data_IF_914296872784
#
_entry.id   IF_914296872784
#
_cell.length_a   1.000
_cell.length_b   1.000
_cell.length_c   1.000
_cell.angle_alpha   90.00
_cell.angle_beta   90.00
_cell.angle_gamma   90.00
#
_symmetry.space_group_name_H-M   'P 1'
#
loop_
_entity.id
_entity.type
_entity.pdbx_description
1 polymer ?
#
# COMPACT_ATOMS: atom_id res chain seq x y z
N UNK A 1 12.89 18.84 -0.18
CA UNK A 1 12.24 17.80 1.20
C UNK A 1 12.01 16.70 1.38
N UNK A 2 12.11 15.62 2.04
CA UNK A 2 11.66 14.27 2.09
C UNK A 2 10.80 14.57 3.88
N UNK A 3 10.07 13.94 3.85
CA UNK A 3 8.60 13.69 4.89
C UNK A 3 8.52 12.21 4.84
N UNK A 4 8.68 11.62 5.83
CA UNK A 4 8.18 10.46 6.62
C UNK A 4 6.74 10.40 6.46
N UNK A 5 6.35 9.04 6.23
CA UNK A 5 4.40 8.61 6.17
C UNK A 5 4.40 8.55 7.69
N UNK A 6 3.09 8.34 8.20
CA UNK A 6 2.13 9.57 7.35
C UNK A 6 2.20 10.62 7.11
N UNK A 7 1.52 11.51 6.05
CA UNK A 7 2.10 12.98 6.13
C UNK A 7 1.45 13.57 6.92
N UNK A 8 1.19 13.84 8.14
CA UNK A 8 0.59 14.21 9.53
C UNK A 8 -0.46 13.03 9.91
N UNK A 9 -0.62 13.06 11.03
CA UNK A 9 -1.39 11.76 11.83
C UNK A 9 -3.05 12.00 11.39
N UNK A 10 -3.44 13.00 10.26
CA UNK A 10 -4.79 12.71 9.97
C UNK A 10 -5.08 13.26 8.69
N UNK A 11 -6.34 13.75 7.96
CA UNK A 11 -6.43 14.56 6.54
C UNK A 11 -6.37 15.99 6.99
N UNK A 12 -6.39 16.52 7.88
CA UNK A 12 -6.49 17.89 8.17
C UNK A 12 -4.71 18.59 8.49
N UNK A 13 -4.26 17.82 9.58
CA UNK A 13 -2.81 17.75 9.74
C UNK A 13 -1.97 17.64 8.24
N UNK A 14 -2.13 16.31 7.29
CA UNK A 14 -2.07 16.57 6.12
C UNK A 14 -2.46 18.22 5.21
N UNK A 15 -3.36 18.37 5.55
CA UNK A 15 -3.34 19.92 4.56
C UNK A 15 -2.94 20.63 4.75
N UNK A 16 -2.52 20.73 6.23
CA UNK A 16 -1.58 22.36 6.71
C UNK A 16 -0.16 22.13 6.29
N UNK A 17 0.16 20.49 5.77
CA UNK A 17 1.47 20.72 5.95
C UNK A 17 1.57 20.78 3.75
N UNK A 18 0.48 20.26 3.63
CA UNK A 18 0.57 20.91 2.34
C UNK A 18 0.70 22.28 2.26
N UNK A 19 -0.36 22.92 2.69
CA UNK A 19 -0.21 24.42 2.58
C UNK A 19 0.89 25.08 2.97
N UNK A 20 1.45 24.74 3.94
CA UNK A 20 2.53 25.21 4.27
C UNK A 20 3.36 24.92 2.76
N UNK A 21 3.76 23.80 2.30
CA UNK A 21 4.55 23.44 1.35
C UNK A 21 4.51 24.15 -0.17
N UNK A 22 3.19 24.36 -0.47
CA UNK A 22 2.58 25.34 -1.59
C UNK A 22 3.07 26.93 -0.73
N UNK A 23 2.71 27.55 -0.09
CA UNK A 23 3.27 28.58 0.36
C UNK A 23 4.75 28.94 0.03
N UNK A 24 5.52 27.92 0.53
CA UNK A 24 6.69 27.97 0.97
C UNK A 24 7.67 27.70 -0.78
N UNK A 25 6.62 27.31 -1.62
CA UNK A 25 7.34 26.65 -3.13
C UNK A 25 8.29 25.44 -2.56
N UNK A 26 7.76 24.71 -1.49
CA UNK A 26 9.03 23.54 -1.30
C UNK A 26 8.75 22.19 -2.44
N UNK A 27 9.73 21.89 -2.96
CA UNK A 27 10.09 20.73 -3.47
C UNK A 27 10.05 19.37 -2.60
N UNK A 28 9.03 19.03 -2.06
CA UNK A 28 8.49 18.26 -1.40
C UNK A 28 8.07 16.64 -1.54
N UNK A 29 8.09 15.78 -1.13
CA UNK A 29 7.73 14.55 -1.39
C UNK A 29 7.63 13.88 -0.21
N UNK A 30 6.70 12.64 0.42
CA UNK A 30 6.05 11.57 1.10
C UNK A 30 7.37 10.12 0.70
N UNK A 31 7.43 9.48 1.83
CA UNK A 31 8.27 8.55 1.84
C UNK A 31 7.41 7.36 1.54
N UNK A 32 6.35 7.54 0.59
CA UNK A 32 5.62 5.99 0.04
C UNK A 32 6.71 5.36 -0.81
N UNK A 33 7.68 4.56 -0.01
CA UNK A 33 8.67 3.66 -1.03
C UNK A 33 8.48 2.48 -1.38
N UNK A 34 7.51 1.69 -0.72
CA UNK A 34 6.81 0.67 -1.26
C UNK A 34 6.53 0.64 -3.19
N UNK A 35 6.52 2.29 -3.39
CA UNK A 35 6.51 2.25 -5.10
C UNK A 35 8.29 2.31 -5.50
N UNK A 36 9.01 2.06 -4.99
CA UNK A 36 10.47 2.21 -5.08
C UNK A 36 11.05 0.51 -4.59
N UNK A 37 10.39 -0.22 -4.56
CA UNK A 37 10.85 -1.40 -4.19
C UNK A 37 10.43 -2.26 -5.64
N UNK A 38 11.83 -2.91 -5.74
CA UNK A 38 12.15 -3.80 -7.08
C UNK A 38 11.24 -4.49 -7.54
N UNK A 39 10.39 -5.24 -7.16
CA UNK A 39 9.14 -6.14 -7.76
C UNK A 39 8.14 -4.79 -7.98
N UNK A 40 7.66 -3.68 -7.25
CA UNK A 40 6.60 -2.99 -7.40
C UNK A 40 6.92 -2.09 -8.80
N UNK A 41 8.23 -1.60 -9.04
CA UNK A 41 8.80 -1.04 -10.46
C UNK A 41 8.70 -1.71 -11.33
N UNK A 42 9.18 -3.00 -11.04
CA UNK A 42 8.83 -4.09 -12.36
C UNK A 42 7.13 -4.57 -13.13
N UNK A 43 6.75 -4.69 -11.65
CA UNK A 43 5.21 -4.83 -11.88
C UNK A 43 4.60 -3.78 -12.60
N UNK A 44 4.85 -2.40 -12.05
CA UNK A 44 4.33 -1.35 -12.40
C UNK A 44 4.84 -0.70 -14.31
N UNK A 45 5.70 -1.15 -14.72
CA UNK A 45 6.57 -1.30 -15.88
C UNK A 45 5.88 -2.29 -16.60
N UNK A 46 5.50 -3.72 -16.11
CA UNK A 46 5.08 -4.40 -17.14
C UNK A 46 3.43 -4.02 -17.26
N UNK A 47 2.76 -3.60 -16.34
CA UNK A 47 1.24 -2.85 -16.32
C UNK A 47 1.35 -1.75 -17.62
N UNK A 48 2.45 -0.67 -17.46
CA UNK A 48 2.87 0.10 -18.28
C UNK A 48 2.86 -0.20 -19.85
N UNK A 49 3.61 -1.46 -20.19
CA UNK A 49 3.88 -1.85 -21.87
C UNK A 49 2.67 -2.79 -22.30
N UNK A 50 1.53 -2.81 -21.27
CA UNK A 50 0.48 -3.31 -21.25
C UNK A 50 0.46 -4.67 -21.19
N UNK A 51 1.42 -5.82 -20.73
CA UNK A 51 1.59 -7.32 -20.44
C UNK A 51 0.21 -8.00 -19.79
N UNK A 52 -0.41 -6.80 -19.21
CA UNK A 52 -1.62 -7.98 -18.33
C UNK A 52 -2.65 -7.45 -19.77
N UNK A 53 -2.63 -6.86 -20.44
CA UNK A 53 -4.49 -6.09 -20.81
C UNK A 53 -4.46 -4.79 -19.93
N UNK A 54 -5.37 -4.55 -20.21
CA UNK A 54 -6.42 -3.70 -18.81
C UNK A 54 -6.60 -4.55 -17.76
N UNK A 55 -5.99 -3.84 -16.52
CA UNK A 55 -6.00 -4.65 -15.06
C UNK A 55 -7.70 -4.14 -14.56
N UNK A 56 -8.03 -5.65 -14.27
CA UNK A 56 -9.67 -5.78 -14.00
C UNK A 56 -9.79 -6.42 -12.53
N UNK A 57 -8.45 -6.51 -12.07
CA UNK A 57 -8.57 -7.38 -10.37
C UNK A 57 -7.18 -7.43 -9.77
N UNK A 58 -7.38 -6.66 -8.48
CA UNK A 58 -6.29 -6.48 -7.71
C UNK A 58 -6.56 -7.05 -6.46
N UNK A 59 -5.99 -8.10 -5.58
CA UNK A 59 -6.75 -8.48 -4.56
C UNK A 59 -5.12 -8.97 -3.89
N UNK A 60 -4.81 -7.92 -2.83
CA UNK A 60 -4.20 -8.28 -1.40
C UNK A 60 -4.70 -9.07 -0.32
N UNK A 61 -3.66 -10.11 0.00
CA UNK A 61 -4.04 -10.46 1.28
C UNK A 61 -2.53 -11.02 1.98
N UNK A 62 -3.22 -10.66 3.24
CA UNK A 62 -1.97 -10.50 4.24
C UNK A 62 -2.58 -11.04 5.59
N UNK A 63 -2.26 -12.41 5.93
CA UNK A 63 -1.81 -12.99 7.35
C UNK A 63 -1.07 -13.51 7.69
N UNK A 64 -0.39 -12.35 8.88
CA UNK A 64 0.71 -12.58 9.12
C UNK A 64 1.22 -12.06 10.85
N UNK A 65 2.35 -12.50 11.60
CA UNK A 65 2.40 -12.32 12.55
C UNK A 65 3.45 -10.91 13.10
N UNK A 66 2.55 -9.69 12.91
CA UNK A 66 3.85 -8.34 13.52
C UNK A 66 4.14 -8.31 14.72
N UNK A 67 5.63 -8.37 14.82
CA UNK A 67 6.08 -7.96 16.13
C UNK A 67 5.64 -6.25 16.24
N UNK A 68 5.00 -6.32 16.89
CA UNK A 68 4.05 -4.98 17.13
C UNK A 68 5.10 -4.00 18.66
N UNK A 69 5.78 -4.83 19.41
CA UNK A 69 6.58 -4.79 20.16
C UNK A 69 7.80 -3.79 20.10
N UNK A 70 8.09 -4.26 18.66
CA UNK A 70 9.48 -3.95 18.23
C UNK A 70 9.03 -1.70 18.06
N UNK A 71 7.94 -1.59 18.15
CA UNK A 71 7.84 0.07 18.23
C UNK A 71 6.65 0.72 18.80
N UNK A 72 7.16 0.42 19.85
CA UNK A 72 6.53 0.99 21.53
C UNK A 72 5.67 2.01 21.56
N UNK A 73 5.97 2.88 20.46
CA UNK A 73 5.14 4.37 20.15
C UNK A 73 3.42 3.55 19.32
N UNK A 74 3.74 2.60 18.81
CA UNK A 74 2.55 2.43 18.43
C UNK A 74 1.41 1.57 19.03
N UNK A 75 1.91 1.45 20.64
CA UNK A 75 0.94 0.71 21.14
C UNK A 75 -0.07 1.42 22.23
N UNK A 76 0.46 2.94 22.13
CA UNK A 76 -0.68 3.79 22.62
C UNK A 76 -1.27 4.85 21.32
N UNK A 77 -0.93 4.48 19.90
CA UNK A 77 -1.31 5.04 18.73
C UNK A 77 -2.89 4.98 18.64
N UNK A 78 -3.45 5.96 18.28
CA UNK A 78 -5.63 5.83 18.02
C UNK A 78 -5.49 4.91 16.83
N UNK A 79 -4.68 4.93 16.00
CA UNK A 79 -4.41 4.87 14.61
C UNK A 79 -3.47 3.95 14.16
N UNK A 80 -3.41 3.00 13.70
CA UNK A 80 -2.19 1.93 13.80
C UNK A 80 -2.61 0.96 12.37
N UNK A 81 -3.08 0.35 12.12
CA UNK A 81 -3.52 -0.69 10.47
C UNK A 81 -3.31 -0.06 9.38
N UNK A 82 -4.07 0.97 9.59
CA UNK A 82 -4.36 1.40 7.80
C UNK A 82 -3.27 2.34 7.90
N UNK A 83 -3.47 3.58 9.18
CA UNK A 83 -2.31 4.38 8.92
C UNK A 83 -0.70 4.36 9.03
N UNK A 84 -0.34 3.08 9.57
CA UNK A 84 0.93 2.97 9.63
C UNK A 84 1.43 1.80 8.78
N UNK A 85 0.43 0.98 8.05
CA UNK A 85 1.31 -0.04 8.13
C UNK A 85 0.40 0.12 6.46
N UNK A 86 -0.68 -0.73 6.06
CA UNK A 86 -1.69 -0.16 4.66
C UNK A 86 -1.33 1.14 4.08
N UNK A 87 -1.14 1.89 4.82
CA UNK A 87 -0.70 3.12 3.86
C UNK A 87 0.24 3.16 2.64
N UNK A 88 1.06 2.53 2.73
CA UNK A 88 1.50 1.44 1.76
C UNK A 88 1.18 0.99 0.65
N UNK A 89 -0.20 0.05 1.09
CA UNK A 89 -0.57 -0.73 -0.31
C UNK A 89 -1.66 0.04 -0.79
N UNK A 90 -2.67 1.01 0.10
CA UNK A 90 -3.01 2.18 -0.60
C UNK A 90 -2.56 3.08 -1.13
N UNK A 91 -1.20 3.35 -1.22
CA UNK A 91 -0.39 3.98 -2.12
C UNK A 91 -0.06 3.36 -3.00
N UNK A 92 0.33 2.50 -3.27
CA UNK A 92 1.26 1.60 -4.42
C UNK A 92 -0.48 1.01 -5.52
N UNK A 93 -1.03 0.99 -4.97
CA UNK A 93 -2.81 0.70 -5.64
C UNK A 93 -3.28 1.98 -6.12
N UNK A 94 -3.14 3.05 -5.63
CA UNK A 94 -2.91 4.59 -6.57
C UNK A 94 -1.83 4.55 -7.14
N UNK A 95 -0.66 4.18 -7.37
CA UNK A 95 0.34 4.51 -8.55
C UNK A 95 -0.30 3.47 -9.44
N UNK A 96 -0.54 2.82 -9.40
CA UNK A 96 -1.18 1.16 -10.47
C UNK A 96 -2.49 1.77 -11.74
N UNK A 97 -3.51 2.03 -10.44
CA UNK A 97 -5.21 1.95 -10.84
C UNK A 97 -5.29 3.37 -10.74
N UNK A 98 -4.82 3.89 -10.33
CA UNK A 98 -5.37 5.97 -10.26
C UNK A 98 -5.88 6.06 -8.52
N UNK A 99 -6.99 6.85 -8.63
CA UNK A 99 -7.63 7.39 -7.08
C UNK A 99 -8.72 6.58 -7.47
N UNK A 100 -8.91 5.69 -6.40
CA UNK A 100 -10.43 5.52 -6.48
C UNK A 100 -11.54 6.31 -5.83
N UNK A 101 -13.02 6.00 -6.00
CA UNK A 101 -13.55 7.15 -6.35
C UNK A 101 -14.56 7.09 -4.74
N UNK A 102 -14.14 5.76 -3.74
CA UNK A 102 -14.43 5.40 -2.74
C UNK A 102 -13.53 4.20 -1.81
N UNK A 103 -14.33 3.61 -0.95
CA UNK A 103 -13.78 2.63 0.45
C UNK A 103 -14.82 2.20 0.64
N UNK A 104 -15.15 1.29 0.76
CA UNK A 104 -15.89 0.27 1.78
C UNK A 104 -14.77 -0.37 2.95
N UNK A 105 -14.41 -0.12 4.12
CA UNK A 105 -13.45 -0.62 4.67
C UNK A 105 -14.46 -0.90 6.31
N UNK A 106 -13.64 -2.01 6.98
CA UNK A 106 -13.79 -1.96 8.50
C UNK A 106 -12.27 -2.56 9.01
N UNK A 107 -11.88 -1.78 9.92
CA UNK A 107 -10.57 -1.92 10.73
C UNK A 107 -10.48 -2.50 11.85
N UNK A 108 -10.21 -3.21 12.90
CA UNK A 108 -10.63 -4.24 13.83
C UNK A 108 -9.23 -4.27 14.63
N UNK A 109 -9.20 -3.97 16.01
CA UNK A 109 -8.16 -3.95 16.93
C UNK A 109 -8.59 -6.22 17.73
N UNK A 110 -7.25 -6.78 18.23
CA UNK A 110 -7.11 -7.99 18.58
C UNK A 110 -7.50 -7.50 19.91
N UNK A 111 -8.44 -8.61 20.63
CA UNK A 111 -8.72 -8.60 21.97
C UNK A 111 -7.59 -9.41 22.74
N UNK A 112 -6.85 -9.89 22.62
CA UNK A 112 -5.46 -10.34 23.31
C UNK A 112 -4.33 -9.23 23.30
N UNK A 113 -4.61 -7.88 22.81
CA UNK A 113 -3.40 -6.84 23.15
C UNK A 113 -3.96 -5.35 23.01
N UNK A 114 -3.03 -4.58 23.24
CA UNK A 114 -3.27 -2.93 22.97
C UNK A 114 -3.25 -2.16 22.26
N UNK A 115 -3.02 -3.05 20.87
CA UNK A 115 -2.54 -1.86 19.70
C UNK A 115 -4.27 -1.88 18.67
N UNK A 116 -4.32 -0.74 18.59
CA UNK A 116 -5.58 -0.18 18.05
C UNK A 116 -6.43 -0.81 17.24
N UNK A 117 -5.82 -0.54 16.11
CA UNK A 117 -6.47 -1.81 14.99
C UNK A 117 -5.48 -2.38 14.78
N UNK A 118 -5.59 -3.41 14.21
CA UNK A 118 -4.38 -4.78 13.38
C UNK A 118 -5.38 -6.06 12.30
N UNK A 119 -6.28 -5.91 12.12
CA UNK A 119 -6.58 -6.31 11.16
C UNK A 119 -7.82 -5.58 10.07
N UNK A 120 -8.14 -5.63 9.23
CA UNK A 120 -8.85 -4.71 8.11
C UNK A 120 -9.37 -5.54 6.81
N UNK A 121 -10.61 -5.48 6.40
CA UNK A 121 -10.74 -5.56 5.16
C UNK A 121 -11.41 -4.06 4.55
N UNK A 122 -10.63 -4.09 3.28
CA UNK A 122 -11.52 -2.96 2.22
C UNK A 122 -11.78 -3.58 0.90
N UNK A 123 -12.65 -2.75 0.46
CA UNK A 123 -12.77 -2.50 -1.25
C UNK A 123 -12.79 -1.19 -1.69
N UNK A 124 -12.04 -1.22 -2.57
CA UNK A 124 -11.44 0.47 -2.81
C UNK A 124 -12.86 0.59 -4.29
N UNK A 125 -13.17 1.45 -4.40
CA UNK A 125 -14.14 1.72 -5.60
C UNK A 125 -13.81 2.19 -6.76
N UNK A 126 -13.23 1.65 -7.80
CA UNK A 126 -12.92 1.91 -9.11
C UNK A 126 -14.30 1.92 -10.27
N UNK A 127 -15.50 2.25 -9.96
CA UNK A 127 -16.46 1.42 -10.33
C UNK A 127 -16.54 0.05 -10.67
N UNK A 128 -17.71 0.20 -12.16
CA UNK A 128 -17.75 -1.39 -12.06
C UNK A 128 -16.92 -2.09 -13.05
N UNK A 129 -15.59 -1.58 -13.40
CA UNK A 129 -14.45 -2.22 -14.21
C UNK A 129 -13.15 -2.78 -13.47
N UNK A 130 -12.75 -2.44 -12.10
CA UNK A 130 -11.59 -3.17 -11.01
C UNK A 130 -12.25 -3.10 -10.13
N UNK A 131 -12.26 -5.01 -9.54
CA UNK A 131 -12.03 -5.16 -8.31
C UNK A 131 -10.78 -5.07 -7.73
N UNK A 132 -11.40 -4.36 -6.58
CA UNK A 132 -10.05 -3.90 -5.76
C UNK A 132 -10.18 -4.18 -4.16
N UNK A 133 -9.59 -5.44 -3.73
CA UNK A 133 -10.07 -5.70 -2.13
C UNK A 133 -8.82 -6.15 -1.56
N UNK A 134 -8.59 -5.63 0.01
CA UNK A 134 -7.57 -6.72 0.70
C UNK A 134 -7.80 -6.71 1.90
N UNK A 135 -7.03 -7.92 2.09
CA UNK A 135 -8.29 -8.83 3.47
C UNK A 135 -6.84 -8.88 4.34
N UNK A 136 -6.38 -7.84 5.30
CA UNK A 136 -5.33 -8.25 6.26
C UNK A 136 -5.75 -8.53 7.84
N UNK A 137 -4.43 -9.03 7.92
CA UNK A 137 -4.35 -9.90 9.08
C UNK A 137 -3.29 -9.88 9.99
N UNK A 138 -2.54 -9.14 11.12
CA UNK A 138 -1.17 -8.90 11.77
C UNK A 138 -1.35 -10.06 13.10
N UNK A 139 -2.30 -10.35 13.32
CA UNK A 139 -2.50 -11.50 14.25
C UNK A 139 -2.20 -13.07 13.84
N UNK A 140 -1.82 -13.51 12.59
CA UNK A 140 -1.81 -14.98 12.67
C UNK A 140 -0.48 -15.17 13.13
N UNK A 141 -0.66 -15.56 14.05
CA UNK A 141 0.37 -15.53 14.98
C UNK A 141 1.14 -17.35 15.56
N UNK A 142 0.61 -17.79 14.48
CA UNK A 142 0.77 -19.80 14.84
C UNK A 142 1.36 -20.29 13.56
N UNK A 143 2.95 -19.65 14.13
CA UNK A 143 4.27 -19.94 13.30
C UNK A 143 3.76 -19.24 11.89
N UNK A 144 4.51 -19.81 11.37
CA UNK A 144 5.25 -19.12 10.00
C UNK A 144 4.67 -20.23 8.57
N UNK A 145 3.86 -21.45 8.65
CA UNK A 145 3.01 -21.94 7.88
C UNK A 145 1.59 -21.50 7.82
N UNK A 146 1.29 -21.33 6.61
CA UNK A 146 -0.02 -20.47 6.21
C UNK A 146 0.63 -19.40 6.47
N UNK A 147 1.20 -18.32 7.02
CA UNK A 147 1.44 -16.93 6.85
C UNK A 147 1.26 -16.48 5.48
N UNK A 148 1.03 -15.30 4.85
CA UNK A 148 0.71 -14.69 3.48
C UNK A 148 0.54 -13.54 3.26
N UNK A 149 2.05 -13.15 2.74
CA UNK A 149 1.89 -11.39 2.55
C UNK A 149 1.58 -11.39 1.02
N UNK A 150 0.61 -11.16 0.29
CA UNK A 150 0.94 -11.62 -0.94
C UNK A 150 -0.60 -11.11 -1.81
N UNK A 151 -0.15 -10.47 -3.46
CA UNK A 151 -1.05 -9.62 -4.02
C UNK A 151 -0.82 -10.36 -5.14
N UNK A 152 -2.56 -10.49 -5.87
CA UNK A 152 -2.36 -10.94 -7.47
C UNK A 152 -3.28 -9.74 -7.76
N UNK A 153 -3.22 -9.63 -9.31
CA UNK A 153 -3.29 -8.90 -10.11
C UNK A 153 -3.61 -9.66 -11.54
N UNK A 154 -4.99 -9.36 -11.69
CA UNK A 154 -5.78 -10.16 -13.23
C UNK A 154 -5.83 -8.77 -14.18
N UNK A 155 -5.26 -8.78 -15.52
CA UNK A 155 -5.60 -8.00 -16.45
C UNK A 155 -6.51 -8.98 -16.88
N UNK A 156 -6.85 -8.40 -18.23
CA UNK A 156 -8.04 -8.65 -19.65
C UNK A 156 -6.93 -10.00 -19.82
N UNK A 157 -5.55 -10.19 -20.37
CA UNK A 157 -4.82 -10.63 -21.45
C UNK A 157 -3.56 -11.34 -20.40
N UNK A 158 -3.72 -11.36 -19.07
CA UNK A 158 -2.37 -11.22 -18.36
C UNK A 158 -2.67 -11.45 -17.06
N UNK A 159 -1.81 -11.89 -15.95
CA UNK A 159 -1.57 -11.44 -14.85
C UNK A 159 -0.09 -11.41 -14.07
N UNK A 160 -0.66 -10.60 -12.81
CA UNK A 160 0.96 -10.98 -11.64
C UNK A 160 0.37 -11.37 -10.33
N UNK A 161 1.49 -12.14 -9.52
CA UNK A 161 1.53 -12.38 -8.19
C UNK A 161 2.82 -11.93 -7.66
N UNK A 162 2.35 -11.47 -6.25
CA UNK A 162 3.75 -11.12 -5.51
C UNK A 162 3.74 -11.45 -4.55
N UNK A 163 5.26 -11.78 -3.80
CA UNK A 163 5.01 -11.88 -2.40
C UNK A 163 5.52 -11.01 -1.58
N UNK A 164 5.78 -10.20 -0.61
CA UNK A 164 6.15 -9.40 0.28
C UNK A 164 6.79 -10.55 1.29
N UNK A 165 8.02 -10.48 1.23
CA UNK A 165 8.61 -11.71 1.82
C UNK A 165 9.12 -10.25 3.00
N UNK A 166 9.56 -9.40 3.12
CA UNK A 166 10.03 -8.96 4.38
C UNK A 166 9.08 -8.61 5.19
N UNK A 167 7.90 -8.48 5.18
CA UNK A 167 6.45 -8.85 6.26
C UNK A 167 6.47 -9.71 6.96
N UNK A 168 7.32 -10.88 6.59
CA UNK A 168 6.87 -12.65 7.26
C UNK A 168 7.74 -13.11 8.22
N UNK A 169 8.61 -12.27 7.82
CA UNK A 169 10.15 -12.43 8.56
C UNK A 169 11.11 -11.16 8.82
N UNK A 170 10.00 -9.76 9.24
CA UNK A 170 10.67 -8.83 9.76
C UNK A 170 11.70 -8.75 11.11
N UNK A 171 12.83 -8.13 11.09
CA UNK A 171 13.75 -7.28 10.34
C UNK A 171 14.25 -7.96 9.08
N UNK A 172 14.56 -9.14 9.34
CA UNK A 172 15.33 -9.95 8.19
C UNK A 172 15.16 -10.17 6.90
N UNK A 173 13.99 -10.25 7.04
CA UNK A 173 12.61 -10.86 5.92
C UNK A 173 12.59 -11.92 4.97
N UNK A 174 12.43 -12.79 4.42
CA UNK A 174 12.28 -13.64 2.71
C UNK A 174 12.56 -13.34 1.92
N UNK A 175 12.93 -13.29 0.51
CA UNK A 175 13.02 -12.79 -0.28
C UNK A 175 11.36 -12.61 -0.58
N UNK A 176 11.26 -11.30 -2.17
CA UNK A 176 10.03 -11.03 -2.33
C UNK A 176 10.13 -11.41 -4.05
N UNK A 177 8.97 -12.04 -4.51
CA UNK A 177 8.66 -12.65 -5.46
C UNK A 177 7.87 -11.58 -5.99
N UNK A 178 8.25 -11.58 -7.51
CA UNK A 178 7.04 -10.77 -8.46
C UNK A 178 7.00 -12.47 -9.93
N UNK A 179 5.86 -12.77 -9.96
CA UNK A 179 5.65 -13.84 -11.00
C UNK A 179 4.51 -13.37 -11.70
N UNK A 180 4.66 -13.46 -13.73
CA UNK A 180 4.36 -12.40 -14.36
C UNK A 180 3.66 -13.54 -15.69
N UNK A 181 2.29 -13.53 -15.95
CA UNK A 181 1.83 -13.83 -16.41
C UNK A 181 1.48 -13.51 -17.84
N UNK A 182 2.66 -13.17 -18.50
CA UNK A 182 2.39 -12.19 -20.10
C UNK A 182 1.25 -12.10 -21.04
N UNK A 183 0.68 -11.14 -21.50
CA UNK A 183 -0.46 -11.32 -22.84
C UNK A 183 0.37 -11.95 -23.85
N UNK A 184 0.24 -13.07 -24.51
CA UNK A 184 0.35 -13.73 -25.58
C UNK A 184 1.59 -15.18 -24.80
N UNK A 185 1.77 -15.00 -23.88
CA UNK A 185 2.38 -15.66 -22.36
C UNK A 185 2.26 -17.34 -23.04
N UNK A 186 2.56 -18.44 -22.28
CA UNK A 186 2.45 -19.47 -22.30
C UNK A 186 2.46 -20.40 -20.61
N UNK A 187 2.64 -19.52 -19.71
CA UNK A 187 3.46 -19.72 -18.14
C UNK A 187 3.77 -18.65 -17.67
N UNK A 188 3.87 -18.75 -16.03
CA UNK A 188 4.08 -17.66 -15.34
C UNK A 188 5.78 -17.83 -15.41
N UNK A 189 6.44 -16.65 -15.65
CA UNK A 189 7.57 -16.11 -15.55
C UNK A 189 8.28 -15.17 -14.35
N UNK A 190 9.34 -16.17 -13.11
CA UNK A 190 9.71 -15.48 -12.34
C UNK A 190 10.06 -14.24 -12.67
N UNK A 191 10.54 -13.09 -12.26
CA UNK A 191 11.18 -11.97 -12.59
C UNK A 191 12.25 -11.54 -11.88
N UNK A 192 13.49 -11.78 -12.50
CA UNK A 192 14.51 -12.28 -11.36
C UNK A 192 14.64 -10.58 -10.64
N UNK A 193 15.01 -10.17 -9.33
CA UNK A 193 14.81 -9.24 -8.87
C UNK A 193 16.24 -9.07 -7.71
N UNK A 194 16.97 -7.34 -7.95
CA UNK A 194 18.10 -6.93 -7.22
C UNK A 194 17.56 -6.10 -6.42
N UNK A 195 17.90 -6.70 -5.05
CA UNK A 195 17.44 -5.30 -3.92
C UNK A 195 16.59 -6.07 -2.99
N UNK A 196 15.59 -5.05 -2.01
CA UNK A 196 14.75 -5.35 -1.40
C UNK A 196 13.73 -4.39 -1.05
N UNK A 197 12.42 -4.37 -0.61
CA UNK A 197 11.59 -3.57 0.01
C UNK A 197 12.37 -2.37 0.62
N UNK A 198 13.37 -3.00 1.67
CA UNK A 198 13.93 -2.18 2.88
C UNK A 198 15.26 -2.73 2.68
N UNK A 199 16.65 -2.11 2.42
CA UNK A 199 16.56 -0.88 2.19
C UNK A 199 16.46 0.19 0.89
N UNK A 200 16.61 -1.00 -0.23
CA UNK A 200 16.59 -0.57 -1.34
C UNK A 200 15.78 0.63 -2.01
N UNK A 201 14.26 0.54 -1.51
CA UNK A 201 13.31 1.27 -1.77
C UNK A 201 13.11 2.75 -1.23
N UNK A 202 14.31 2.80 0.04
CA UNK A 202 14.07 4.22 0.38
C UNK A 202 15.52 4.97 -0.27
N UNK A 203 16.53 4.03 -0.89
CA UNK A 203 17.85 4.56 -1.80
C UNK A 203 16.83 5.02 -3.33
N UNK A 204 16.14 4.39 -3.43
CA UNK A 204 15.25 5.14 -4.51
C UNK A 204 14.54 5.88 -4.69
N UNK A 205 14.01 6.26 -3.19
CA UNK A 205 12.72 7.96 -3.05
C UNK A 205 13.98 9.08 -2.58
N UNK A 206 15.15 8.57 -1.94
CA UNK A 206 15.97 9.66 -1.72
C UNK A 206 16.50 10.15 -3.32
N UNK A 207 16.97 9.19 -4.23
CA UNK A 207 17.20 9.58 -5.52
C UNK A 207 16.19 10.10 -6.30
N UNK A 208 15.16 9.73 -6.75
CA UNK A 208 14.06 10.40 -7.01
C UNK A 208 14.01 11.95 -6.53
N UNK A 209 13.70 12.29 -5.13
CA UNK A 209 14.20 13.59 -4.55
C UNK A 209 15.55 14.41 -5.03
N UNK A 210 16.61 13.62 -5.25
CA UNK A 210 17.64 14.41 -5.57
C UNK A 210 17.76 14.62 -7.03
N UNK A 211 17.68 13.80 -7.88
CA UNK A 211 17.09 14.01 -8.92
C UNK A 211 16.50 14.67 -9.60
N UNK A 212 15.19 14.71 -9.18
CA UNK A 212 14.11 16.27 -9.57
C UNK A 212 14.47 17.50 -8.89
N UNK A 213 15.26 17.25 -7.66
CA UNK A 213 15.83 18.80 -7.24
C UNK A 213 17.01 19.33 -8.55
N UNK A 214 17.59 18.38 -8.64
CA UNK A 214 18.89 18.86 -9.54
C UNK A 214 18.13 18.98 -11.33
N UNK A 215 16.96 18.44 -11.34
CA UNK A 215 16.51 18.50 -13.05
C UNK A 215 16.82 17.56 -13.53
N UNK A 216 17.35 16.41 -13.05
CA UNK A 216 17.60 15.41 -13.85
C UNK A 216 16.53 14.34 -14.36
N UNK A 217 15.52 13.92 -13.30
CA UNK A 217 14.15 13.51 -13.02
C UNK A 217 12.85 14.94 -13.48
N UNK A 218 11.95 14.63 -14.57
CA UNK A 218 11.15 15.40 -14.72
C UNK A 218 9.30 15.65 -13.57
N UNK A 219 9.62 14.06 -13.12
CA UNK A 219 8.62 14.20 -12.56
C UNK A 219 9.32 13.73 -10.42
N UNK A 220 8.60 14.14 -9.76
CA UNK A 220 8.75 13.57 -8.37
C UNK A 220 7.15 13.24 -7.84
N UNK A 221 8.01 11.92 -7.64
CA UNK A 221 7.08 10.87 -7.34
C UNK A 221 6.33 10.62 -5.67
N UNK A 222 5.40 10.35 -5.67
CA UNK A 222 4.96 10.79 -4.54
C UNK A 222 5.05 11.95 -3.79
N UNK A 223 5.13 13.38 -4.42
CA UNK A 223 5.05 14.89 -4.13
C UNK A 223 4.12 14.87 -2.81
N UNK A 224 3.92 16.01 -2.38
CA UNK A 224 2.96 16.22 -0.98
C UNK A 224 2.17 16.55 -1.43
N UNK A 225 1.42 16.82 -2.96
CA UNK A 225 0.05 17.00 -3.47
C UNK A 225 -0.24 15.33 -3.72
N UNK A 226 0.32 14.97 -4.38
CA UNK A 226 0.01 13.04 -4.59
C UNK A 226 -0.07 12.09 -2.97
N UNK A 227 0.76 12.60 -2.00
CA UNK A 227 0.66 12.08 -1.13
C UNK A 227 -0.25 12.25 0.03
N UNK A 228 -0.74 14.07 -0.35
CA UNK A 228 -2.34 14.15 0.10
C UNK A 228 -3.24 13.49 0.10
N UNK A 229 -3.60 12.73 -1.50
CA UNK A 229 -4.27 12.11 -1.64
C UNK A 229 -4.53 10.37 -1.72
N UNK A 230 -3.38 9.79 -0.78
CA UNK A 230 -2.78 9.09 -0.19
C UNK A 230 -3.96 8.90 1.28
N UNK A 231 -3.16 10.12 2.10
CA UNK A 231 -3.64 10.46 3.30
C UNK A 231 -5.90 10.57 3.03
N UNK A 232 -6.03 11.18 1.97
CA UNK A 232 -7.26 11.58 1.89
C UNK A 232 -8.21 10.33 1.86
N UNK A 233 -7.48 9.05 0.58
CA UNK A 233 -7.76 7.54 1.02
C UNK A 233 -7.59 6.95 2.13
N UNK A 234 -6.39 7.05 3.60
CA UNK A 234 -6.45 6.57 4.44
C UNK A 234 -7.69 7.09 5.49
N UNK A 235 -8.20 8.56 5.58
CA UNK A 235 -9.23 9.18 6.00
C UNK A 235 -10.88 8.65 5.62
N UNK A 236 -10.86 8.48 4.74
CA UNK A 236 -12.02 7.47 3.79
C UNK A 236 -12.23 6.21 4.26
N UNK A 237 -11.07 5.55 4.91
CA UNK A 237 -11.19 4.01 4.96
C UNK A 237 -11.41 3.91 6.76
N UNK A 238 -11.58 5.16 7.37
CA UNK A 238 -11.38 5.27 8.97
C UNK A 238 -12.46 5.95 8.88
N UNK A 239 -13.38 6.77 8.47
CA UNK A 239 -14.57 7.21 8.15
C UNK A 239 -15.59 6.02 7.90
N UNK A 240 -15.35 5.31 6.59
CA UNK A 240 -16.05 4.01 6.17
C UNK A 240 -16.15 2.90 7.63
N UNK A 241 -14.95 2.74 8.28
CA UNK A 241 -14.71 1.91 9.38
C UNK A 241 -15.94 2.50 10.71
N UNK A 242 -15.87 3.63 10.63
CA UNK A 242 -16.51 4.20 11.44
C UNK A 242 -18.59 4.34 11.14
N UNK A 243 -18.77 4.14 10.31
CA UNK A 243 -20.02 4.23 9.53
C UNK A 243 -20.49 2.69 10.16
N UNK A 244 -21.87 2.13 10.02
CA UNK A 244 -22.30 1.39 10.40
C UNK A 244 -22.78 0.31 9.04
N UNK A 245 -22.44 -1.34 8.80
CA UNK A 245 -23.00 -1.63 7.59
C UNK A 245 -24.29 -1.97 6.68
N UNK A 246 -24.41 -1.53 5.53
CA UNK A 246 -25.78 -1.93 5.05
C UNK A 246 -26.60 -3.37 6.35
N UNK A 247 -27.91 -2.84 7.24
CA UNK A 247 -28.36 -4.03 7.98
C UNK A 247 -28.84 -4.87 6.78
N UNK A 248 -29.10 -6.27 7.30
CA UNK A 248 -29.64 -7.08 6.55
C UNK A 248 -31.14 -7.13 6.86
N UNK A 249 -32.28 -7.74 5.89
CA UNK A 249 -33.23 -7.67 6.40
C UNK A 249 -33.85 -8.48 7.55
N UNK A 250 -34.68 -7.88 8.35
CA UNK A 250 -35.41 -8.25 10.01
C UNK A 250 -36.30 -9.41 9.56
N UNK A 251 -36.13 -10.45 10.75
CA UNK A 251 -37.32 -11.11 10.22
C UNK A 251 -38.72 -10.98 10.15
N UNK A 252 -39.71 -11.35 9.54
CA UNK A 252 -41.21 -10.33 9.59
C UNK A 252 -41.50 -10.66 11.24
#
# INVERSE_FOLDING_TARGET
ALIQKPMGSDLSQATEILEICRSKNLKAAVNFQLRFAPMMLALKDAIAKGWLGDVVDFDAWLALATPWQLWEFLLQAPRVEIAMHSIHYLDLIRQLLGDPKGVHAKTLGHPGHKVAQTRTSAILDYGDTVRCALSINHDHKFGRKHQACEFRICGTEGAAYLKLGLNLDYPRGEPDILEIYPKGGSDWITVPLVGAWFPDAFAGRMANVQRYASGEDAELVSSVEDGWNTMALVEAAYQSSAAPATPIAARP
#
